data_IF_644533066237
#
_entry.id   IF_644533066237
#
_cell.length_a   1.000
_cell.length_b   1.000
_cell.length_c   1.000
_cell.angle_alpha   90.00
_cell.angle_beta   90.00
_cell.angle_gamma   90.00
#
_symmetry.space_group_name_H-M   'P 1'
#
loop_
_entity.id
_entity.type
_entity.pdbx_description
1 polymer ?
#
# COMPACT_ATOMS: atom_id res chain seq x y z
N UNK A 1 60.30 -68.90 -38.17
CA UNK A 1 60.29 -67.44 -37.45
C UNK A 1 59.18 -66.69 -37.90
N UNK A 2 58.47 -65.96 -37.05
CA UNK A 2 57.40 -65.04 -37.15
C UNK A 2 57.53 -63.81 -38.24
N UNK A 3 56.71 -63.46 -38.94
CA UNK A 3 55.91 -62.02 -39.33
C UNK A 3 54.87 -61.74 -40.22
N UNK A 4 53.89 -62.65 -39.27
CA UNK A 4 52.20 -62.33 -39.83
C UNK A 4 51.37 -61.24 -39.07
N UNK A 5 52.18 -60.39 -38.72
CA UNK A 5 51.00 -59.19 -37.67
C UNK A 5 51.58 -58.24 -38.52
N UNK A 6 51.91 -57.75 -39.07
CA UNK A 6 52.16 -56.02 -39.63
C UNK A 6 50.63 -55.55 -40.90
N UNK A 7 49.67 -56.21 -40.79
CA UNK A 7 48.83 -55.78 -41.72
C UNK A 7 47.39 -55.78 -40.88
N UNK A 8 47.72 -56.31 -40.12
CA UNK A 8 46.37 -55.33 -39.42
C UNK A 8 46.14 -54.38 -38.50
N UNK A 9 47.43 -53.83 -37.88
CA UNK A 9 47.30 -52.43 -37.33
C UNK A 9 46.83 -51.58 -37.87
N UNK A 10 46.77 -51.06 -39.26
CA UNK A 10 46.67 -50.28 -39.89
C UNK A 10 45.05 -50.64 -40.69
N UNK A 11 44.48 -51.16 -40.40
CA UNK A 11 43.02 -51.58 -40.81
C UNK A 11 42.41 -51.31 -39.27
N UNK A 12 42.99 -51.62 -38.17
CA UNK A 12 42.59 -51.64 -36.97
C UNK A 12 42.54 -49.76 -36.67
N UNK A 13 43.73 -49.23 -36.96
CA UNK A 13 44.00 -47.75 -36.69
C UNK A 13 42.66 -46.92 -37.47
N UNK A 14 42.31 -47.51 -39.25
CA UNK A 14 41.56 -46.25 -39.58
C UNK A 14 39.65 -47.02 -38.95
N UNK A 15 39.97 -48.33 -38.54
CA UNK A 15 38.25 -48.52 -38.11
C UNK A 15 37.80 -47.85 -36.66
N UNK A 16 39.47 -47.67 -35.85
CA UNK A 16 39.35 -46.80 -34.85
C UNK A 16 39.17 -45.36 -34.71
N UNK A 17 39.55 -44.88 -35.69
CA UNK A 17 39.70 -43.37 -35.99
C UNK A 17 38.09 -43.54 -36.56
N UNK A 18 37.94 -44.01 -37.50
CA UNK A 18 36.04 -44.14 -38.31
C UNK A 18 35.50 -43.70 -36.74
N UNK A 19 35.41 -44.90 -36.37
CA UNK A 19 34.60 -45.32 -34.78
C UNK A 19 35.05 -44.14 -33.86
N UNK A 20 36.05 -43.04 -33.73
CA UNK A 20 35.62 -42.04 -32.88
C UNK A 20 35.04 -41.01 -33.54
N UNK A 21 35.11 -40.65 -34.98
CA UNK A 21 34.65 -39.75 -35.56
C UNK A 21 33.43 -39.21 -35.52
N UNK A 22 32.94 -40.52 -36.19
CA UNK A 22 31.34 -40.98 -36.11
C UNK A 22 30.83 -40.49 -34.69
N UNK A 23 31.67 -40.93 -33.30
CA UNK A 23 31.11 -41.17 -32.33
C UNK A 23 31.32 -39.64 -31.52
N UNK A 24 31.87 -38.93 -32.13
CA UNK A 24 32.13 -37.34 -31.96
C UNK A 24 31.25 -36.04 -32.54
N UNK A 25 31.05 -36.68 -34.25
CA UNK A 25 30.20 -36.01 -34.56
C UNK A 25 28.64 -36.28 -33.95
N UNK A 26 28.43 -37.32 -33.63
CA UNK A 26 27.07 -37.88 -33.17
C UNK A 26 26.83 -36.94 -32.00
N UNK A 27 27.96 -36.90 -30.95
CA UNK A 27 27.61 -36.42 -29.50
C UNK A 27 27.81 -34.54 -30.11
N UNK A 28 28.16 -34.25 -30.94
CA UNK A 28 28.30 -32.42 -31.44
C UNK A 28 26.84 -32.60 -32.10
N UNK A 29 26.46 -33.63 -32.81
CA UNK A 29 24.83 -33.06 -33.25
C UNK A 29 23.78 -33.23 -31.92
N UNK A 30 24.18 -34.30 -31.21
CA UNK A 30 23.35 -34.31 -30.17
C UNK A 30 22.97 -33.31 -29.75
N UNK A 31 23.85 -33.04 -29.02
CA UNK A 31 24.15 -31.44 -27.84
C UNK A 31 23.59 -30.04 -28.95
N UNK A 32 24.21 -30.20 -29.99
CA UNK A 32 23.69 -29.32 -30.64
C UNK A 32 22.14 -28.93 -31.02
N UNK A 33 21.21 -30.42 -31.35
CA UNK A 33 19.74 -29.91 -31.48
C UNK A 33 19.51 -29.45 -30.03
N UNK A 34 19.84 -30.12 -29.16
CA UNK A 34 19.28 -29.35 -27.83
C UNK A 34 19.65 -27.90 -27.28
N UNK A 35 20.86 -27.04 -27.60
CA UNK A 35 21.08 -26.11 -27.31
C UNK A 35 20.01 -25.20 -28.37
N UNK A 36 19.55 -25.99 -29.68
CA UNK A 36 19.39 -24.88 -30.79
C UNK A 36 17.74 -25.00 -30.53
N UNK A 37 17.28 -26.29 -29.82
CA UNK A 37 16.04 -26.05 -29.27
C UNK A 37 15.54 -24.77 -28.28
N UNK A 38 16.29 -24.70 -27.42
CA UNK A 38 16.14 -23.51 -26.15
C UNK A 38 16.49 -22.25 -26.54
N UNK A 39 17.55 -21.86 -28.08
CA UNK A 39 17.27 -20.84 -28.87
C UNK A 39 16.06 -20.15 -28.82
N UNK A 40 15.34 -21.33 -29.86
CA UNK A 40 14.35 -21.52 -30.77
C UNK A 40 13.27 -21.04 -29.79
N UNK A 41 12.99 -21.82 -28.56
CA UNK A 41 12.22 -21.26 -27.48
C UNK A 41 12.20 -20.07 -27.19
N UNK A 42 12.92 -19.87 -26.50
CA UNK A 42 13.50 -18.37 -26.27
C UNK A 42 13.25 -17.06 -27.27
N UNK A 43 13.78 -17.05 -28.14
CA UNK A 43 13.56 -16.43 -29.41
C UNK A 43 11.83 -16.34 -29.41
N UNK A 44 10.92 -17.75 -29.91
CA UNK A 44 10.05 -17.07 -29.82
C UNK A 44 8.98 -16.72 -29.05
N UNK A 45 9.14 -17.23 -27.72
CA UNK A 45 8.64 -16.25 -26.26
C UNK A 45 9.18 -14.95 -26.14
N UNK A 46 10.06 -14.40 -26.97
CA UNK A 46 10.77 -13.31 -27.03
C UNK A 46 10.15 -12.43 -27.91
N UNK A 47 9.76 -13.17 -28.84
CA UNK A 47 8.48 -13.05 -29.98
C UNK A 47 7.17 -12.16 -29.47
N UNK A 48 6.55 -13.12 -28.53
CA UNK A 48 5.14 -13.02 -28.65
C UNK A 48 5.44 -12.00 -27.32
N UNK A 49 6.34 -12.40 -26.64
CA UNK A 49 6.02 -10.53 -25.24
C UNK A 49 6.51 -9.01 -26.36
N UNK A 50 7.22 -9.22 -27.00
CA UNK A 50 6.81 -8.09 -27.87
C UNK A 50 6.08 -7.58 -28.81
N UNK A 51 5.44 -8.91 -29.37
CA UNK A 51 3.83 -8.59 -29.74
C UNK A 51 2.92 -8.54 -28.83
N UNK A 52 2.72 -9.31 -27.63
CA UNK A 52 1.79 -8.48 -26.56
C UNK A 52 1.94 -7.04 -26.01
N UNK A 53 3.21 -7.04 -26.09
CA UNK A 53 3.35 -5.47 -25.85
C UNK A 53 3.10 -4.35 -26.66
N UNK A 54 3.30 -5.10 -28.38
CA UNK A 54 2.73 -3.81 -28.57
C UNK A 54 1.25 -4.15 -29.30
N UNK A 55 0.70 -5.04 -29.06
CA UNK A 55 -1.31 -5.64 -28.32
C UNK A 55 -1.53 -4.43 -27.37
N UNK A 56 -0.64 -4.57 -26.18
CA UNK A 56 -1.22 -3.84 -25.38
C UNK A 56 -1.47 -2.14 -25.61
N UNK A 57 -0.18 -1.27 -26.42
CA UNK A 57 -0.34 -0.63 -26.48
C UNK A 57 -1.57 0.07 -27.96
N UNK A 58 -1.69 -1.05 -28.50
CA UNK A 58 -2.55 -0.75 -29.71
C UNK A 58 -4.09 -0.87 -29.33
N UNK A 59 -4.72 -1.87 -27.81
CA UNK A 59 -5.55 -1.89 -27.21
C UNK A 59 -5.87 -0.99 -26.37
N UNK A 60 -4.72 -0.06 -25.71
CA UNK A 60 -4.99 1.46 -25.46
C UNK A 60 -5.42 2.20 -26.12
N UNK A 61 -5.02 2.23 -27.28
CA UNK A 61 -5.45 3.66 -28.18
C UNK A 61 -6.73 2.96 -28.89
N UNK A 62 -7.15 1.82 -28.45
CA UNK A 62 -8.47 1.64 -29.11
C UNK A 62 -9.34 1.73 -27.74
N UNK A 63 -9.23 1.19 -26.86
CA UNK A 63 -10.09 1.02 -25.58
C UNK A 63 -10.14 2.98 -25.17
N UNK A 64 -9.17 3.85 -25.60
CA UNK A 64 -9.34 5.26 -25.15
C UNK A 64 -9.85 6.11 -25.92
N UNK A 65 -10.54 5.32 -27.68
CA UNK A 65 -11.27 5.55 -28.61
C UNK A 65 -10.72 6.37 -29.51
N UNK A 66 -8.97 6.35 -29.47
CA UNK A 66 -8.37 6.77 -30.98
C UNK A 66 -8.60 6.09 -32.00
N UNK A 67 -8.86 5.18 -31.71
CA UNK A 67 -9.12 4.38 -33.22
C UNK A 67 -10.18 3.26 -32.83
N UNK A 68 -11.05 2.79 -33.81
CA UNK A 68 -12.38 1.76 -33.64
C UNK A 68 -11.84 0.28 -33.42
N UNK A 69 -10.83 0.17 -34.50
CA UNK A 69 -9.85 -1.70 -34.67
C UNK A 69 -8.28 -1.00 -34.80
N UNK A 70 -8.05 -2.03 -34.76
CA UNK A 70 -6.28 -2.12 -34.89
C UNK A 70 -6.06 -3.83 -35.17
N UNK A 71 -5.02 -4.12 -36.19
CA UNK A 71 -4.30 -5.52 -36.64
C UNK A 71 -3.31 -5.39 -35.50
N UNK A 72 -3.14 -6.83 -35.04
CA UNK A 72 -1.81 -6.98 -33.97
C UNK A 72 -1.53 -8.45 -34.80
N UNK A 73 -0.36 -8.50 -34.23
CA UNK A 73 0.88 -10.02 -35.08
C UNK A 73 1.47 -10.01 -33.47
N UNK A 74 1.15 -11.63 -32.84
CA UNK A 74 1.66 -12.07 -32.00
C UNK A 74 2.93 -12.83 -32.01
N UNK A 75 3.45 -12.82 -33.67
CA UNK A 75 4.17 -13.68 -34.38
C UNK A 75 3.93 -15.07 -34.31
N UNK A 76 5.22 -16.35 -34.15
CA UNK A 76 4.72 -17.48 -34.50
C UNK A 76 4.25 -17.90 -33.10
N UNK A 77 3.39 -18.46 -32.79
CA UNK A 77 2.83 -18.92 -31.34
C UNK A 77 2.87 -20.84 -31.43
N UNK A 78 3.49 -21.31 -32.43
CA UNK A 78 3.88 -22.82 -32.78
C UNK A 78 4.47 -23.42 -31.76
N UNK A 79 5.58 -23.02 -31.10
CA UNK A 79 5.84 -23.16 -29.66
C UNK A 79 5.10 -23.61 -28.19
N UNK A 80 3.82 -23.16 -28.15
CA UNK A 80 3.19 -22.92 -27.64
C UNK A 80 1.72 -23.12 -27.77
N UNK A 81 0.81 -22.48 -26.52
CA UNK A 81 -0.89 -22.52 -26.86
C UNK A 81 -1.00 -21.03 -26.19
N UNK A 82 -2.00 -20.22 -26.88
CA UNK A 82 -2.67 -19.53 -26.85
C UNK A 82 -3.89 -19.82 -26.03
N UNK A 83 -3.98 -18.54 -25.13
CA UNK A 83 -5.52 -19.00 -24.07
C UNK A 83 -6.20 -17.95 -23.69
N UNK A 84 -6.87 -17.54 -23.88
CA UNK A 84 -8.20 -16.46 -23.41
C UNK A 84 -8.94 -16.42 -22.34
N UNK A 85 -9.04 -16.25 -21.46
CA UNK A 85 -10.00 -16.45 -20.36
C UNK A 85 -10.39 -15.00 -19.42
N UNK A 86 -11.64 -15.00 -20.24
CA UNK A 86 -12.57 -13.49 -19.83
C UNK A 86 -12.57 -12.98 -18.34
N UNK A 87 -12.61 -14.72 -17.70
CA UNK A 87 -12.86 -14.50 -15.97
C UNK A 87 -11.61 -14.39 -15.13
N UNK A 88 -10.27 -14.57 -16.18
CA UNK A 88 -9.12 -14.33 -15.07
C UNK A 88 -8.68 -12.98 -14.60
N UNK A 89 -7.86 -12.12 -13.69
CA UNK A 89 -7.52 -11.36 -13.03
C UNK A 89 -8.78 -10.71 -12.91
N UNK A 90 -8.80 -10.45 -11.12
CA UNK A 90 -10.11 -9.39 -10.45
C UNK A 90 -9.53 -8.09 -10.49
N UNK A 91 -9.99 -7.49 -10.70
CA UNK A 91 -9.54 -5.82 -10.13
C UNK A 91 -10.69 -5.24 -9.47
N UNK A 92 -10.87 -4.82 -7.74
CA UNK A 92 -11.79 -3.79 -7.25
C UNK A 92 -11.39 -2.59 -6.61
N UNK A 93 -11.83 -1.97 -6.99
CA UNK A 93 -11.47 -0.12 -6.46
C UNK A 93 -12.78 -0.09 -6.04
N UNK A 94 -12.24 0.44 -4.63
CA UNK A 94 -13.37 1.03 -3.56
C UNK A 94 -12.88 2.00 -2.49
N UNK A 95 -13.78 2.66 -1.82
CA UNK A 95 -13.52 3.85 -1.00
C UNK A 95 -13.81 3.40 0.78
N UNK A 96 -13.04 3.09 1.14
CA UNK A 96 -13.17 2.50 2.64
C UNK A 96 -13.34 4.19 3.51
N UNK A 97 -14.74 3.95 4.09
CA UNK A 97 -15.18 4.94 5.47
C UNK A 97 -15.04 4.48 6.30
N UNK A 98 -15.21 5.21 7.61
CA UNK A 98 -15.60 3.98 8.85
C UNK A 98 -16.65 3.58 9.16
N UNK A 99 -17.80 4.23 8.40
CA UNK A 99 -19.06 3.47 8.31
C UNK A 99 -19.32 3.15 7.05
N UNK A 100 -18.59 3.29 5.84
CA UNK A 100 -19.67 2.73 4.33
C UNK A 100 -17.94 2.15 3.41
N UNK A 101 -18.02 1.22 2.79
CA UNK A 101 -17.25 0.76 1.91
C UNK A 101 -18.32 0.84 0.82
N UNK A 102 -17.76 1.74 0.43
CA UNK A 102 -18.10 2.17 -1.13
C UNK A 102 -17.41 1.28 -2.41
N UNK A 103 -18.35 0.44 -3.30
CA UNK A 103 -17.79 -0.15 -4.60
C UNK A 103 -17.12 0.64 -5.43
N UNK A 104 -16.50 1.23 -6.33
CA UNK A 104 -16.19 2.42 -7.47
C UNK A 104 -16.24 1.39 -8.79
N UNK A 105 -15.23 0.20 -8.44
CA UNK A 105 -15.19 -0.77 -9.67
C UNK A 105 -14.93 -2.34 -9.16
N UNK A 106 -15.82 -3.53 -9.61
CA UNK A 106 -15.43 -4.61 -9.62
C UNK A 106 -15.33 -5.57 -10.53
N UNK A 107 -14.45 -5.95 -10.99
CA UNK A 107 -15.03 -7.01 -12.59
C UNK A 107 -13.79 -7.75 -12.95
N UNK A 108 -13.30 -8.68 -13.68
CA UNK A 108 -12.30 -9.08 -14.38
C UNK A 108 -11.96 -8.49 -15.44
N UNK A 109 -10.34 -8.70 -15.64
CA UNK A 109 -9.94 -7.39 -16.90
C UNK A 109 -9.73 -8.67 -17.84
N UNK A 110 -9.52 -9.94 -17.59
CA UNK A 110 -9.46 -10.94 -18.57
C UNK A 110 -8.27 -11.30 -18.97
N UNK A 111 -7.69 -12.42 -19.21
CA UNK A 111 -6.32 -12.46 -19.34
C UNK A 111 -6.08 -13.23 -20.92
N UNK A 112 -4.91 -12.92 -21.90
CA UNK A 112 -4.58 -13.66 -22.87
C UNK A 112 -3.05 -13.85 -22.69
N UNK A 113 -3.18 -15.36 -22.75
CA UNK A 113 -2.08 -15.76 -22.04
C UNK A 113 -1.97 -16.88 -23.20
N UNK A 114 0.25 -16.55 -23.33
CA UNK A 114 0.79 -17.89 -24.34
C UNK A 114 1.21 -18.57 -23.14
N UNK A 115 1.57 -19.84 -22.98
CA UNK A 115 2.46 -21.16 -22.46
C UNK A 115 3.38 -21.50 -23.20
N UNK A 116 4.26 -21.15 -22.90
CA UNK A 116 5.44 -21.90 -23.67
C UNK A 116 6.39 -22.91 -22.70
N UNK A 117 7.01 -23.30 -23.59
CA UNK A 117 7.94 -24.67 -22.63
C UNK A 117 8.54 -24.05 -21.19
N UNK A 118 9.09 -22.74 -21.44
CA UNK A 118 10.21 -22.07 -20.23
C UNK A 118 9.33 -20.95 -19.60
N UNK A 119 8.72 -20.35 -20.04
CA UNK A 119 8.11 -18.78 -20.37
C UNK A 119 6.17 -18.92 -20.56
N UNK A 120 5.64 -18.14 -19.44
CA UNK A 120 3.99 -17.80 -19.75
C UNK A 120 4.64 -16.33 -20.16
N UNK A 121 3.37 -15.70 -21.09
CA UNK A 121 3.43 -14.27 -21.18
C UNK A 121 1.86 -14.05 -21.28
N UNK A 122 1.69 -13.25 -20.15
CA UNK A 122 0.40 -12.75 -20.04
C UNK A 122 -0.14 -11.18 -20.68
N UNK A 123 -1.26 -11.05 -21.31
CA UNK A 123 -1.78 -9.52 -20.84
C UNK A 123 -3.00 -9.91 -20.34
N UNK A 124 -2.66 -8.34 -19.23
CA UNK A 124 -3.74 -8.67 -18.61
C UNK A 124 -3.94 -7.29 -17.65
N UNK A 125 -5.12 -6.31 -17.59
CA UNK A 125 -5.57 -4.90 -17.35
C UNK A 125 -4.81 -4.15 -18.17
N UNK A 126 -4.29 -4.16 -19.56
CA UNK A 126 -3.35 -3.40 -20.04
C UNK A 126 -1.95 -3.55 -19.72
N UNK A 127 -1.38 -4.19 -18.73
CA UNK A 127 0.25 -4.88 -19.08
C UNK A 127 0.19 -5.77 -19.39
N UNK A 128 1.46 -6.37 -19.30
CA UNK A 128 2.46 -7.36 -20.02
C UNK A 128 3.27 -7.70 -18.85
N UNK A 129 2.71 -9.11 -18.67
CA UNK A 129 3.39 -9.94 -17.32
C UNK A 129 4.06 -11.51 -17.95
N UNK A 130 5.30 -11.40 -17.49
CA UNK A 130 6.09 -12.70 -17.82
C UNK A 130 6.28 -13.56 -16.82
N UNK A 131 6.32 -14.72 -16.27
CA UNK A 131 6.36 -15.82 -15.51
C UNK A 131 7.40 -16.54 -15.88
N UNK A 132 8.12 -16.55 -14.97
CA UNK A 132 9.51 -17.94 -15.19
C UNK A 132 9.70 -18.70 -13.99
N UNK A 133 9.44 -19.77 -13.79
CA UNK A 133 9.90 -20.86 -12.08
C UNK A 133 8.93 -20.47 -11.24
N UNK A 134 7.68 -19.64 -11.80
CA UNK A 134 6.36 -19.48 -10.79
C UNK A 134 6.68 -18.21 -10.30
N UNK A 135 7.56 -17.13 -10.60
CA UNK A 135 7.70 -15.82 -10.32
C UNK A 135 6.72 -14.82 -11.56
N UNK A 136 6.05 -13.94 -10.93
CA UNK A 136 5.57 -12.84 -12.07
C UNK A 136 6.29 -11.29 -12.40
N UNK A 137 6.73 -11.11 -13.55
CA UNK A 137 7.41 -10.35 -13.60
C UNK A 137 6.57 -9.26 -14.53
N UNK A 138 6.77 -7.54 -14.32
CA UNK A 138 6.04 -6.74 -15.25
C UNK A 138 7.33 -6.88 -16.53
N UNK A 139 6.70 -6.65 -17.82
CA UNK A 139 7.54 -6.45 -19.23
C UNK A 139 6.87 -4.97 -19.67
N UNK A 140 5.55 -5.00 -19.83
CA UNK A 140 5.41 -3.44 -20.08
C UNK A 140 4.22 -3.38 -18.91
N UNK A 141 4.05 -1.76 -18.75
CA UNK A 141 3.18 -1.17 -17.31
C UNK A 141 2.05 -1.38 -17.97
N UNK A 142 0.76 -1.74 -17.14
CA UNK A 142 -0.78 -1.15 -17.41
C UNK A 142 -0.88 0.54 -17.25
N UNK A 143 -1.83 0.85 -18.03
CA UNK A 143 -2.29 2.21 -17.44
C UNK A 143 -2.85 2.57 -16.20
N UNK A 144 -2.05 3.39 -15.79
CA UNK A 144 -2.76 3.76 -14.17
C UNK A 144 -1.08 5.11 -14.00
N UNK A 145 -2.21 6.22 -13.76
CA UNK A 145 -1.57 7.69 -13.54
C UNK A 145 -1.81 8.14 -12.41
N UNK A 146 -0.72 8.28 -11.27
CA UNK A 146 -1.00 9.26 -9.90
C UNK A 146 -0.07 10.12 -10.35
N UNK A 147 -0.48 11.38 -9.82
CA UNK A 147 0.07 12.50 -10.43
C UNK A 147 -0.26 13.32 -9.53
N UNK A 148 0.27 14.24 -7.88
CA UNK A 148 0.13 15.19 -7.06
C UNK A 148 -1.18 14.49 -5.82
N UNK A 149 -2.37 14.86 -6.77
CA UNK A 149 -3.04 13.98 -5.78
C UNK A 149 -4.44 14.06 -7.17
N UNK A 150 -4.15 13.47 -7.83
CA UNK A 150 -5.37 12.86 -8.80
C UNK A 150 -4.28 11.09 -9.01
N UNK A 151 -5.73 10.45 -8.79
CA UNK A 151 -5.54 8.71 -9.64
C UNK A 151 -6.75 8.97 -10.90
N UNK A 152 -5.86 8.55 -11.89
CA UNK A 152 -6.40 8.06 -13.22
C UNK A 152 -6.06 6.64 -13.44
N UNK A 153 -7.10 5.75 -13.27
CA UNK A 153 -6.86 4.28 -13.90
C UNK A 153 -7.80 3.98 -14.53
N UNK A 154 -7.47 3.64 -16.00
CA UNK A 154 -8.20 3.11 -16.71
C UNK A 154 -7.80 1.87 -17.55
N UNK A 155 -9.20 1.17 -16.32
CA UNK A 155 -9.26 -0.32 -16.64
C UNK A 155 -9.38 -0.97 -17.85
N UNK A 156 -8.54 -1.81 -17.99
CA UNK A 156 -8.75 -2.43 -19.79
C UNK A 156 -9.55 -3.89 -19.49
N UNK A 157 -10.57 -4.39 -19.88
CA UNK A 157 -10.82 -5.65 -20.04
C UNK A 157 -10.75 -6.09 -21.58
N UNK A 158 -10.24 -7.13 -21.32
CA UNK A 158 -10.11 -8.60 -22.43
C UNK A 158 -11.26 -9.42 -22.79
N UNK A 159 -11.85 -9.67 -23.98
CA UNK A 159 -13.41 -10.18 -24.43
C UNK A 159 -12.57 -10.78 -25.71
N UNK A 160 -13.17 -12.01 -26.03
CA UNK A 160 -13.27 -12.52 -27.46
C UNK A 160 -14.25 -14.09 -27.63
N UNK A 161 -14.02 -14.05 -28.80
CA UNK A 161 -15.00 -15.19 -29.05
C UNK A 161 -14.71 -16.86 -28.70
N UNK A 162 -13.13 -16.68 -28.97
CA UNK A 162 -12.00 -17.48 -29.33
C UNK A 162 -11.02 -18.19 -28.00
N UNK A 163 -11.29 -19.16 -27.05
CA UNK A 163 -10.84 -19.52 -25.41
C UNK A 163 -9.30 -19.76 -25.82
N UNK A 164 -9.09 -20.29 -27.07
CA UNK A 164 -7.57 -21.35 -27.70
C UNK A 164 -7.39 -20.96 -28.83
N UNK A 165 -7.66 -19.82 -29.25
CA UNK A 165 -6.62 -19.23 -30.50
C UNK A 165 -5.74 -20.16 -31.32
N UNK A 166 -5.40 -20.24 -32.43
CA UNK A 166 -4.48 -20.90 -33.12
C UNK A 166 -4.11 -20.11 -33.84
N UNK A 167 -4.07 -18.96 -34.19
CA UNK A 167 -3.31 -17.82 -34.70
C UNK A 167 -2.60 -16.97 -33.84
N UNK A 168 -1.76 -16.23 -34.16
CA UNK A 168 -0.89 -14.94 -33.49
C UNK A 168 -1.35 -13.75 -33.77
N UNK A 169 -2.31 -13.59 -34.91
CA UNK A 169 -2.85 -12.69 -35.78
C UNK A 169 -4.55 -12.37 -35.47
N UNK A 170 -4.81 -11.08 -35.48
CA UNK A 170 -6.11 -10.73 -35.41
C UNK A 170 -6.22 -9.40 -35.13
N UNK A 171 -7.60 -9.00 -35.32
CA UNK A 171 -7.83 -7.49 -34.58
C UNK A 171 -8.28 -7.26 -32.73
N UNK A 172 -7.92 -6.59 -32.31
CA UNK A 172 -8.41 -5.54 -31.08
C UNK A 172 -9.74 -4.62 -31.80
N UNK A 173 -10.28 -4.72 -31.13
CA UNK A 173 -11.90 -3.85 -31.68
C UNK A 173 -12.64 -3.10 -30.37
N UNK A 174 -13.01 -2.12 -30.46
CA UNK A 174 -14.11 -1.92 -29.01
C UNK A 174 -14.74 -2.08 -28.61
N UNK A 175 -15.28 -2.65 -27.95
CA UNK A 175 -16.87 -3.33 -27.95
C UNK A 175 -17.22 -2.14 -26.82
N UNK A 176 -18.74 -2.17 -26.98
CA UNK A 176 -19.30 -1.04 -25.77
C UNK A 176 -19.26 -2.19 -24.80
N UNK A 177 -18.74 -1.49 -23.49
CA UNK A 177 -18.70 -1.76 -22.19
C UNK A 177 -19.96 -1.28 -21.47
N UNK A 178 -19.95 -2.18 -20.19
CA UNK A 178 -21.20 -1.59 -19.32
C UNK A 178 -21.79 -0.44 -19.18
N UNK A 179 -22.08 0.65 -19.16
CA UNK A 179 -21.97 1.89 -18.98
C UNK A 179 -21.97 2.41 -17.44
N UNK A 180 -22.69 1.18 -16.81
CA UNK A 180 -22.80 1.12 -15.09
C UNK A 180 -21.81 0.45 -14.03
N UNK A 181 -21.02 -0.24 -15.22
CA UNK A 181 -19.65 -0.65 -14.61
C UNK A 181 -19.03 0.22 -13.65
N UNK A 182 -18.96 1.42 -13.71
CA UNK A 182 -18.27 2.15 -12.58
C UNK A 182 -19.12 2.70 -12.10
N UNK A 183 -19.53 2.40 -10.83
CA UNK A 183 -19.93 3.51 -10.51
C UNK A 183 -19.52 5.15 -10.13
N UNK A 184 -20.50 6.50 -10.25
CA UNK A 184 -19.62 7.79 -9.96
C UNK A 184 -19.39 7.91 -8.93
N UNK A 185 -18.17 8.21 -8.23
CA UNK A 185 -17.60 8.93 -7.48
C UNK A 185 -17.76 10.51 -7.57
N UNK A 186 -17.84 10.62 -6.38
CA UNK A 186 -17.79 12.90 -5.62
C UNK A 186 -16.23 12.94 -6.21
N UNK A 187 -15.98 14.00 -6.34
CA UNK A 187 -14.87 14.53 -6.94
C UNK A 187 -15.00 16.07 -6.83
N UNK A 188 -14.06 16.53 -5.88
CA UNK A 188 -13.01 16.04 -5.06
C UNK A 188 -13.57 14.92 -3.94
N UNK A 189 -13.08 14.05 -3.57
CA UNK A 189 -13.08 13.01 -2.79
C UNK A 189 -13.03 13.88 -1.35
N UNK A 190 -14.40 13.47 -0.52
CA UNK A 190 -14.33 14.27 0.62
C UNK A 190 -13.40 13.34 1.83
N UNK A 191 -13.61 12.10 2.12
CA UNK A 191 -12.74 11.28 3.22
C UNK A 191 -12.57 10.20 2.67
N UNK A 192 -12.35 9.16 3.71
CA UNK A 192 -11.69 7.94 3.64
C UNK A 192 -10.49 7.30 2.57
N UNK A 193 -10.21 5.94 2.10
CA UNK A 193 -9.27 5.39 1.71
C UNK A 193 -9.96 4.77 0.44
N UNK A 194 -9.15 5.48 -0.59
CA UNK A 194 -9.73 4.31 -1.97
C UNK A 194 -8.10 3.03 -1.84
N UNK A 195 -8.86 2.15 -2.06
CA UNK A 195 -8.14 0.99 -2.19
C UNK A 195 -8.68 -0.07 -3.49
N UNK A 196 -7.23 0.05 -4.32
CA UNK A 196 -6.85 -1.13 -5.32
C UNK A 196 -6.28 -2.55 -5.41
N UNK A 197 -7.62 -3.07 -4.87
CA UNK A 197 -7.03 -4.55 -5.09
C UNK A 197 -7.22 -5.40 -6.25
N UNK A 198 -5.98 -5.79 -6.54
CA UNK A 198 -5.59 -6.57 -7.87
C UNK A 198 -5.53 -8.54 -7.27
N UNK A 199 -6.54 -9.25 -7.89
CA UNK A 199 -6.36 -10.59 -7.63
C UNK A 199 -5.47 -11.38 -8.97
N UNK A 200 -4.83 -12.08 -9.01
CA UNK A 200 -3.83 -12.40 -10.53
C UNK A 200 -3.02 -13.72 -10.18
N UNK A 201 -2.62 -14.73 -10.94
CA UNK A 201 -1.71 -15.45 -11.15
C UNK A 201 -0.08 -13.81 -10.93
N UNK A 202 -0.34 -13.17 -11.48
CA UNK A 202 0.55 -12.36 -11.48
C UNK A 202 0.61 -11.16 -10.70
N UNK A 203 -0.14 -11.57 -9.58
CA UNK A 203 0.32 -10.20 -8.45
C UNK A 203 1.68 -9.58 -7.76
N UNK A 204 2.80 -10.82 -8.02
CA UNK A 204 3.97 -9.98 -7.91
C UNK A 204 4.55 -9.21 -8.29
N UNK A 205 4.20 -9.68 -9.87
CA UNK A 205 4.25 -8.14 -11.01
C UNK A 205 3.48 -7.11 -10.12
N UNK A 206 1.89 -7.23 -10.48
CA UNK A 206 1.05 -5.76 -9.81
C UNK A 206 1.79 -5.21 -8.18
N UNK A 207 2.01 -5.91 -7.20
CA UNK A 207 3.30 -5.53 -6.69
C UNK A 207 4.12 -4.43 -6.55
N UNK A 208 5.36 -5.40 -7.44
CA UNK A 208 5.86 -4.55 -7.87
C UNK A 208 6.15 -3.64 -8.61
N UNK A 209 4.75 -3.51 -9.79
CA UNK A 209 4.21 -1.98 -10.20
C UNK A 209 3.59 -1.03 -9.12
N UNK A 210 2.95 -1.49 -8.49
CA UNK A 210 2.46 -0.40 -7.37
C UNK A 210 3.67 0.12 -6.49
N UNK A 211 4.47 -0.70 -5.93
CA UNK A 211 5.67 -0.24 -5.45
C UNK A 211 6.38 0.73 -5.86
N UNK A 212 6.79 0.51 -7.17
CA UNK A 212 7.17 1.07 -8.14
C UNK A 212 6.47 2.73 -8.52
N UNK A 213 5.33 2.76 -8.84
CA UNK A 213 4.37 4.12 -9.03
C UNK A 213 3.28 4.20 -8.18
N UNK A 214 2.98 3.50 -7.52
CA UNK A 214 1.38 3.67 -6.64
C UNK A 214 1.49 5.30 -5.62
N UNK A 215 3.23 5.21 -5.34
CA UNK A 215 3.26 6.32 -4.23
C UNK A 215 2.66 6.19 -3.15
N UNK A 216 2.21 4.87 -2.85
CA UNK A 216 1.26 4.37 -1.41
C UNK A 216 1.53 3.37 -0.83
N UNK A 217 1.00 2.91 0.26
CA UNK A 217 1.20 1.48 0.91
C UNK A 217 0.29 0.66 0.12
N UNK A 218 1.13 -0.29 -0.04
CA UNK A 218 1.57 -1.50 -0.79
C UNK A 218 1.60 -2.09 -0.31
N UNK A 219 0.64 -3.97 -0.30
CA UNK A 219 0.93 -5.00 0.75
C UNK A 219 0.58 -5.97 -0.54
N UNK A 220 0.75 -7.23 -0.24
CA UNK A 220 0.42 -8.77 -0.63
C UNK A 220 0.23 -9.53 -0.25
N UNK A 221 -0.37 -10.41 -0.48
CA UNK A 221 -1.38 -11.47 0.60
C UNK A 221 -0.68 -12.79 -0.74
N UNK A 222 0.03 -13.74 -0.42
CA UNK A 222 0.63 -14.52 -1.55
C UNK A 222 -0.33 -16.06 -0.95
N UNK A 223 -1.09 -15.95 -0.51
CA UNK A 223 -2.29 -17.11 -0.12
C UNK A 223 -3.06 -16.79 -0.82
N UNK A 224 -3.54 -15.87 -1.24
CA UNK A 224 -4.90 -15.22 -1.81
C UNK A 224 -4.65 -14.48 -3.12
N UNK A 225 -3.39 -14.65 -3.27
CA UNK A 225 -2.70 -14.13 -4.30
C UNK A 225 -2.95 -12.51 -4.68
N UNK A 226 -2.92 -11.95 -3.99
CA UNK A 226 -3.79 -10.52 -4.05
C UNK A 226 -2.54 -9.54 -3.58
N UNK A 227 -2.64 -8.29 -4.27
CA UNK A 227 -1.79 -7.02 -4.73
C UNK A 227 -2.97 -6.19 -3.96
N UNK A 228 -2.68 -4.93 -3.07
CA UNK A 228 -3.77 -4.02 -2.88
C UNK A 228 -2.82 -3.09 -2.54
N UNK A 229 -3.12 -1.72 -3.33
CA UNK A 229 -2.57 -0.10 -3.25
C UNK A 229 -3.61 0.60 -2.28
N UNK A 230 -3.19 1.16 -1.44
CA UNK A 230 -4.24 2.26 -0.54
C UNK A 230 -3.74 3.50 -0.15
N UNK A 231 -4.66 4.71 -1.09
CA UNK A 231 -4.44 6.07 -0.81
C UNK A 231 -5.54 6.62 -0.25
N UNK A 232 -4.51 7.48 0.70
CA UNK A 232 -5.73 7.92 1.57
C UNK A 232 -5.91 9.61 1.16
N UNK A 233 -7.49 9.83 1.36
CA UNK A 233 -7.96 11.03 1.03
C UNK A 233 -7.21 12.03 2.32
N UNK A 234 -6.67 13.17 2.16
CA UNK A 234 -6.50 13.95 3.42
C UNK A 234 -7.40 14.55 4.26
N UNK A 235 -6.94 14.83 5.24
CA UNK A 235 -8.20 15.96 5.62
C UNK A 235 -7.91 16.63 6.65
N UNK A 236 -8.31 18.28 6.96
CA UNK A 236 -7.51 19.17 7.18
C UNK A 236 -8.85 18.98 8.76
N UNK A 237 -7.89 18.83 9.61
CA UNK A 237 -8.62 18.87 11.00
C UNK A 237 -8.47 20.04 11.85
N UNK A 238 -9.74 20.83 11.84
CA UNK A 238 -9.73 22.01 12.65
C UNK A 238 -10.62 21.86 13.82
N UNK A 239 -9.77 22.27 15.25
CA UNK A 239 -10.15 22.09 16.20
C UNK A 239 -11.61 23.53 16.37
N UNK A 240 -12.12 23.84 16.23
CA UNK A 240 -13.48 24.91 16.90
C UNK A 240 -13.65 24.62 18.29
N UNK A 241 -13.65 23.45 18.72
CA UNK A 241 -13.76 23.41 20.26
C UNK A 241 -12.71 21.75 20.29
N UNK A 242 -12.91 22.18 21.89
CA UNK A 242 -11.65 21.11 22.14
C UNK A 242 -11.66 19.39 22.07
N UNK A 243 -13.08 19.17 22.07
CA UNK A 243 -13.56 17.98 21.88
C UNK A 243 -14.10 17.79 20.27
N UNK A 244 -13.75 16.76 19.44
CA UNK A 244 -14.58 15.76 18.54
C UNK A 244 -15.11 14.71 18.42
N UNK A 245 -16.19 14.52 18.73
CA UNK A 245 -16.37 13.12 18.97
C UNK A 245 -17.43 12.36 17.27
N UNK A 246 -16.79 11.36 17.21
CA UNK A 246 -17.42 10.59 16.28
C UNK A 246 -18.83 10.03 16.81
N UNK A 247 -19.51 9.12 15.93
CA UNK A 247 -20.72 8.06 16.77
C UNK A 247 -21.23 7.61 17.70
N UNK A 248 -19.85 8.02 18.11
CA UNK A 248 -20.17 7.28 19.96
C UNK A 248 -20.79 8.24 20.77
N UNK A 249 -20.42 9.22 20.77
CA UNK A 249 -20.58 10.41 21.63
C UNK A 249 -20.23 10.70 22.85
N UNK A 250 -20.74 11.91 23.42
CA UNK A 250 -20.56 12.54 24.94
C UNK A 250 -21.47 11.45 25.90
N UNK A 251 -20.87 10.29 27.07
CA UNK A 251 -21.81 9.99 28.28
C UNK A 251 -20.90 10.90 29.49
N UNK A 252 -22.06 10.79 30.53
CA UNK A 252 -21.11 11.16 32.05
C UNK A 252 -21.95 10.40 32.33
N UNK A 253 -21.13 9.42 33.21
CA UNK A 253 -21.47 8.54 34.85
C UNK A 253 -21.09 8.69 35.87
N UNK A 254 -20.81 10.22 36.20
CA UNK A 254 -20.87 10.94 37.49
C UNK A 254 -22.03 11.27 37.83
N UNK A 255 -22.00 12.01 39.08
CA UNK A 255 -23.05 12.61 39.81
C UNK A 255 -22.54 13.65 39.48
N UNK A 256 -23.09 15.04 38.56
CA UNK A 256 -22.65 16.32 38.66
C UNK A 256 -23.11 16.92 37.24
N UNK A 257 -22.75 17.94 36.84
CA UNK A 257 -23.48 18.48 35.30
C UNK A 257 -22.16 17.75 35.05
N UNK A 258 -21.91 17.59 33.70
CA UNK A 258 -21.01 16.69 33.10
C UNK A 258 -20.27 18.24 32.24
N UNK A 259 -19.13 17.73 30.96
CA UNK A 259 -18.59 18.37 29.73
C UNK A 259 -20.10 19.76 29.68
N UNK A 260 -19.55 20.50 29.42
CA UNK A 260 -19.85 21.41 28.90
C UNK A 260 -20.54 21.52 27.36
N UNK A 261 -21.70 21.28 26.64
CA UNK A 261 -22.10 21.55 25.51
C UNK A 261 -20.73 22.50 24.45
N UNK A 262 -20.43 23.30 24.68
CA UNK A 262 -19.11 24.08 24.41
C UNK A 262 -18.11 23.60 24.02
N UNK A 263 -17.75 22.34 24.75
CA UNK A 263 -16.45 22.04 24.90
C UNK A 263 -16.50 20.88 23.59
N UNK A 264 -17.22 20.33 23.10
CA UNK A 264 -17.22 18.62 22.22
C UNK A 264 -18.51 18.93 21.22
N UNK A 265 -17.89 18.77 20.16
CA UNK A 265 -18.76 18.54 18.91
C UNK A 265 -19.30 16.73 19.02
N UNK A 266 -19.91 16.21 18.36
CA UNK A 266 -20.80 15.02 18.41
C UNK A 266 -21.30 14.35 16.63
N UNK A 267 -20.90 13.45 16.58
CA UNK A 267 -21.88 13.05 15.16
C UNK A 267 -20.78 13.66 13.88
N UNK A 268 -19.21 13.65 14.10
CA UNK A 268 -18.60 13.70 13.34
C UNK A 268 -18.13 12.70 12.48
N UNK A 269 -17.87 13.10 11.37
CA UNK A 269 -16.58 11.77 10.46
C UNK A 269 -15.67 11.99 10.58
N UNK A 270 -14.57 10.70 10.94
CA UNK A 270 -13.02 11.41 10.95
C UNK A 270 -12.67 10.42 9.96
N UNK A 271 -11.46 10.72 9.41
CA UNK A 271 -10.34 9.66 8.42
C UNK A 271 -10.34 8.70 9.88
N UNK A 272 -10.11 7.44 9.32
CA UNK A 272 -9.21 6.31 9.66
C UNK A 272 -7.68 7.15 10.21
N UNK A 273 -6.88 6.53 10.85
CA UNK A 273 -5.49 7.06 11.24
C UNK A 273 -4.41 5.83 11.17
N UNK A 274 -4.97 4.55 10.63
CA UNK A 274 -4.56 3.28 10.52
C UNK A 274 -2.99 3.32 9.19
N UNK A 275 -3.51 3.55 8.17
CA UNK A 275 -2.69 3.90 7.09
C UNK A 275 -1.27 5.01 7.36
N UNK A 276 -1.76 6.07 7.94
CA UNK A 276 -1.06 6.91 8.44
C UNK A 276 -0.07 6.29 9.54
N UNK A 277 -0.35 5.26 10.40
CA UNK A 277 0.43 4.98 11.06
C UNK A 277 1.50 3.40 10.65
N UNK A 278 0.69 2.51 10.17
CA UNK A 278 1.46 1.76 9.14
C UNK A 278 2.24 2.21 8.14
N UNK A 279 2.22 3.31 7.43
CA UNK A 279 3.24 4.08 6.71
C UNK A 279 5.03 4.59 7.90
N UNK A 280 4.32 4.63 8.66
CA UNK A 280 5.15 5.09 9.64
C UNK A 280 5.78 3.78 10.22
N UNK A 281 5.20 3.17 10.46
CA UNK A 281 6.17 2.19 11.00
C UNK A 281 7.12 1.13 10.10
N UNK A 282 6.26 1.04 8.72
CA UNK A 282 7.21 -0.04 7.63
C UNK A 282 8.25 1.59 7.27
N UNK A 283 8.25 2.59 7.21
CA UNK A 283 9.29 3.67 6.88
C UNK A 283 10.83 3.32 7.59
N UNK A 284 9.74 3.11 9.14
CA UNK A 284 11.06 2.95 10.09
C UNK A 284 12.36 2.00 9.94
N UNK A 285 11.11 1.06 9.72
CA UNK A 285 11.75 -0.27 9.87
C UNK A 285 13.39 -0.79 9.31
N UNK A 286 14.07 0.08 8.16
CA UNK A 286 15.34 0.16 8.20
C UNK A 286 16.18 1.42 8.18
N UNK A 287 15.49 2.66 8.85
CA UNK A 287 16.53 3.80 9.22
C UNK A 287 16.43 4.53 10.66
N UNK A 288 15.69 3.85 11.19
CA UNK A 288 14.85 4.87 12.71
C UNK A 288 16.29 4.55 13.60
N UNK A 289 16.41 5.79 14.60
CA UNK A 289 17.18 5.09 15.88
C UNK A 289 15.96 4.50 16.76
N UNK A 290 16.83 3.68 17.43
CA UNK A 290 15.94 3.08 18.12
C UNK A 290 15.54 4.36 19.35
N UNK A 291 14.26 3.91 19.87
CA UNK A 291 13.33 5.06 20.68
C UNK A 291 14.40 4.74 21.98
N UNK A 292 14.69 3.32 22.45
CA UNK A 292 15.36 3.09 24.00
C UNK A 292 16.61 3.96 24.17
N UNK A 293 17.45 4.47 22.98
CA UNK A 293 18.49 5.35 22.79
C UNK A 293 17.95 6.88 23.17
N UNK A 294 17.01 7.22 23.29
CA UNK A 294 16.89 8.68 23.86
C UNK A 294 16.14 8.24 25.14
N UNK A 295 15.39 7.61 25.35
CA UNK A 295 14.39 7.08 26.67
C UNK A 295 15.71 7.54 27.99
N UNK A 296 15.19 7.81 28.99
CA UNK A 296 15.98 7.64 30.36
C UNK A 296 17.50 8.43 30.19
N UNK A 297 17.80 9.87 29.82
CA UNK A 297 18.97 10.66 30.55
C UNK A 297 19.04 11.64 29.38
N UNK A 298 19.78 11.77 27.99
CA UNK A 298 19.87 13.12 26.85
C UNK A 298 18.24 13.11 26.33
N UNK A 299 17.70 14.30 26.62
CA UNK A 299 16.33 14.92 25.32
C UNK A 299 16.65 14.48 23.76
N UNK A 300 15.37 13.22 23.46
CA UNK A 300 15.43 13.04 22.58
C UNK A 300 15.38 13.78 21.24
N UNK A 301 16.55 14.40 20.54
CA UNK A 301 17.14 15.59 19.52
C UNK A 301 16.11 15.14 18.61
N UNK A 302 15.96 16.01 17.53
CA UNK A 302 15.41 15.75 16.11
C UNK A 302 15.63 14.70 15.12
N UNK A 303 14.79 13.82 14.96
CA UNK A 303 15.03 12.45 14.20
C UNK A 303 13.86 11.85 14.28
N UNK A 304 14.27 10.80 13.77
CA UNK A 304 12.85 9.48 14.02
C UNK A 304 13.39 8.18 14.56
N UNK A 305 12.65 8.13 16.10
CA UNK A 305 12.43 6.96 16.84
C UNK A 305 11.58 5.62 16.51
N UNK A 306 12.26 4.63 16.47
CA UNK A 306 11.60 3.30 16.79
C UNK A 306 11.31 2.69 17.85
N UNK A 307 10.29 2.03 18.21
CA UNK A 307 9.94 1.10 19.30
C UNK A 307 9.15 -0.23 18.35
N UNK A 308 9.67 -1.68 17.86
CA UNK A 308 8.92 -2.53 17.29
C UNK A 308 7.76 -3.24 18.09
N UNK A 309 7.77 -2.89 19.28
CA UNK A 309 7.04 -3.54 20.11
C UNK A 309 6.14 -2.82 21.35
N UNK A 310 5.55 -2.71 22.22
CA UNK A 310 4.73 -1.96 23.36
C UNK A 310 6.27 -1.30 24.26
N UNK A 311 5.36 0.09 24.49
CA UNK A 311 6.97 1.18 25.61
C UNK A 311 5.83 1.38 26.90
N UNK A 312 6.89 0.31 27.72
CA UNK A 312 7.05 1.36 29.02
C UNK A 312 7.35 2.03 29.47
N UNK A 313 6.91 3.71 29.79
CA UNK A 313 7.73 4.67 30.14
C UNK A 313 8.25 4.60 31.75
N UNK A 314 9.87 4.34 31.71
CA UNK A 314 9.94 4.02 33.57
C UNK A 314 10.43 5.38 34.34
N UNK A 315 10.74 6.38 33.30
CA UNK A 315 10.82 7.63 34.08
C UNK A 315 10.74 8.94 32.87
N UNK A 316 11.05 9.99 32.93
CA UNK A 316 10.61 11.13 32.34
C UNK A 316 11.23 11.43 31.11
N UNK A 317 10.59 11.88 30.22
CA UNK A 317 11.31 11.81 28.82
C UNK A 317 11.44 13.38 28.69
N UNK A 318 12.40 14.24 27.70
CA UNK A 318 12.58 14.99 27.43
C UNK A 318 12.87 15.21 26.23
N UNK A 319 12.19 16.05 25.23
CA UNK A 319 12.56 16.02 24.06
C UNK A 319 13.41 18.07 23.81
N UNK A 320 13.99 17.74 22.69
CA UNK A 320 14.69 18.99 22.15
C UNK A 320 14.36 18.94 20.59
N UNK A 321 13.30 19.94 20.40
CA UNK A 321 12.81 20.31 18.79
C UNK A 321 13.72 21.77 18.22
N UNK A 322 14.55 21.66 18.59
CA UNK A 322 15.51 23.17 18.48
C UNK A 322 16.04 22.46 17.00
N UNK A 323 16.41 21.99 16.45
CA UNK A 323 17.03 21.30 15.71
C UNK A 323 15.91 20.60 14.53
N UNK A 324 14.65 20.97 14.42
CA UNK A 324 13.36 19.94 13.77
C UNK A 324 12.29 18.98 15.01
N UNK A 325 11.77 18.84 13.92
CA UNK A 325 10.65 17.90 14.52
C UNK A 325 11.00 16.65 14.99
N UNK A 326 10.73 16.05 16.04
CA UNK A 326 10.70 14.54 16.97
C UNK A 326 9.49 13.47 16.17
N UNK A 327 9.90 12.35 15.71
CA UNK A 327 9.10 11.44 15.31
C UNK A 327 9.41 9.76 16.02
N UNK A 328 8.08 9.78 17.17
CA UNK A 328 8.47 8.53 17.40
C UNK A 328 7.28 7.80 16.98
N UNK A 329 7.33 6.34 16.63
CA UNK A 329 6.70 5.50 15.89
C UNK A 329 7.02 4.34 17.20
N UNK A 330 5.49 3.84 17.18
CA UNK A 330 5.78 2.62 18.40
C UNK A 330 4.59 1.27 17.86
N UNK A 331 5.05 0.50 17.36
CA UNK A 331 4.66 -0.56 17.14
C UNK A 331 3.96 -1.32 18.19
N UNK A 332 2.87 -0.73 18.76
CA UNK A 332 2.67 -1.45 19.69
C UNK A 332 1.79 -0.41 20.72
N UNK A 333 1.65 -0.99 21.93
CA UNK A 333 1.00 -0.04 23.34
C UNK A 333 2.18 1.10 23.39
N UNK A 334 1.88 2.16 24.10
CA UNK A 334 2.48 3.39 24.57
C UNK A 334 2.26 3.35 25.77
N UNK A 335 2.34 2.77 27.38
CA UNK A 335 1.99 3.00 28.66
C UNK A 335 3.31 4.40 29.08
N UNK A 336 2.87 5.52 29.05
CA UNK A 336 3.43 6.47 29.75
C UNK A 336 3.29 6.28 31.39
N UNK A 337 2.64 5.64 31.73
CA UNK A 337 2.73 5.15 33.60
C UNK A 337 2.48 6.37 34.00
N UNK A 338 3.77 6.92 35.34
CA UNK A 338 3.70 8.02 36.00
C UNK A 338 4.29 9.09 35.63
N UNK A 339 4.93 8.99 33.95
CA UNK A 339 6.44 9.63 34.23
C UNK A 339 5.43 11.06 33.25
N UNK A 340 6.59 12.02 32.72
CA UNK A 340 6.17 13.25 32.22
C UNK A 340 6.96 13.36 30.78
N UNK A 341 6.37 13.55 29.90
CA UNK A 341 6.77 13.87 28.23
C UNK A 341 6.69 15.19 28.18
N UNK A 342 7.80 15.95 28.17
CA UNK A 342 7.97 17.32 28.11
C UNK A 342 8.72 17.79 26.88
N UNK A 343 8.27 18.42 25.79
CA UNK A 343 9.18 19.20 25.07
C UNK A 343 9.93 20.51 25.40
N UNK A 344 11.37 21.11 25.69
CA UNK A 344 12.30 21.50 26.31
C UNK A 344 13.23 22.42 25.71
N UNK A 345 12.01 23.19 25.06
CA UNK A 345 12.66 24.42 23.86
C UNK A 345 12.11 25.14 23.24
N UNK A 346 12.33 26.25 22.82
CA UNK A 346 11.55 27.18 22.55
C UNK A 346 10.90 27.74 21.50
N UNK A 347 11.16 26.40 20.32
CA UNK A 347 11.06 26.71 18.78
C UNK A 347 9.53 26.26 18.37
N UNK A 348 8.75 26.14 17.20
CA UNK A 348 8.03 25.77 16.43
C UNK A 348 7.92 24.83 16.26
N UNK A 349 8.66 23.73 16.54
CA UNK A 349 8.72 22.59 16.04
C UNK A 349 7.81 21.50 17.01
N UNK A 350 7.72 20.42 16.38
CA UNK A 350 6.73 19.27 16.99
C UNK A 350 7.19 18.05 17.42
N UNK A 351 6.96 17.36 18.46
CA UNK A 351 6.76 16.01 18.46
C UNK A 351 5.89 15.10 18.05
N UNK A 352 6.10 14.67 17.42
CA UNK A 352 4.73 13.62 16.47
C UNK A 352 5.15 12.21 16.95
N UNK A 353 3.82 11.55 17.44
CA UNK A 353 3.69 10.10 17.76
C UNK A 353 2.86 9.33 17.24
N UNK A 354 3.24 8.23 16.57
CA UNK A 354 2.90 7.86 15.77
C UNK A 354 2.18 6.10 16.48
N UNK A 355 1.51 5.63 16.77
CA UNK A 355 1.28 4.67 17.77
C UNK A 355 -0.23 3.68 17.35
N UNK A 356 0.71 2.14 17.24
CA UNK A 356 0.55 1.04 16.33
C UNK A 356 -0.37 0.06 17.63
N UNK A 357 -1.67 1.02 18.15
CA UNK A 357 -1.68 0.38 19.50
C UNK A 357 -2.74 1.54 20.52
N UNK A 358 -2.90 1.41 21.78
CA UNK A 358 -3.43 2.35 22.58
C UNK A 358 -2.40 3.39 22.97
N UNK A 359 -2.68 4.10 23.33
CA UNK A 359 -2.07 5.54 24.32
C UNK A 359 -2.31 4.79 26.16
N UNK A 360 -1.34 4.68 26.77
CA UNK A 360 -1.67 4.71 28.48
C UNK A 360 -1.28 5.45 29.51
N UNK A 361 -2.32 6.08 30.30
CA UNK A 361 -1.29 6.84 31.04
C UNK A 361 -2.30 6.74 33.09
N UNK A 362 -1.15 7.16 33.88
CA UNK A 362 -1.55 6.94 35.27
C UNK A 362 -0.88 7.36 36.31
N UNK A 363 -1.47 7.58 37.18
CA UNK A 363 -1.11 7.96 38.21
C UNK A 363 -0.85 9.54 38.31
N UNK A 364 0.56 10.17 38.18
CA UNK A 364 1.13 11.04 37.99
C UNK A 364 1.24 11.78 36.47
N UNK A 365 0.59 11.35 35.33
CA UNK A 365 1.79 11.45 34.36
C UNK A 365 1.64 13.01 33.52
N UNK A 366 2.33 13.91 33.13
CA UNK A 366 2.12 15.26 32.29
C UNK A 366 2.51 15.56 31.03
N UNK A 367 1.79 15.19 29.85
CA UNK A 367 2.02 15.12 28.52
C UNK A 367 2.05 17.18 28.13
N UNK A 368 3.45 17.58 27.93
CA UNK A 368 2.98 18.83 27.31
C UNK A 368 4.87 19.86 26.81
N UNK A 369 4.83 21.18 27.52
CA UNK A 369 6.05 21.71 27.47
C UNK A 369 6.60 22.42 28.52
N UNK A 370 7.54 22.74 28.68
CA UNK A 370 8.06 23.48 30.01
C UNK A 370 7.65 24.80 29.89
N UNK A 371 6.99 25.95 29.17
CA UNK A 371 6.85 26.98 28.81
C UNK A 371 5.11 27.27 29.34
N UNK A 372 5.24 29.01 29.81
CA UNK A 372 4.54 29.02 30.84
C UNK A 372 2.99 29.48 29.91
N UNK A 373 3.41 29.59 29.15
CA UNK A 373 1.78 29.53 27.80
C UNK A 373 1.77 27.81 27.87
N UNK A 374 0.07 27.43 27.40
CA UNK A 374 0.00 26.05 27.00
C UNK A 374 0.18 26.19 25.35
N UNK A 375 1.06 24.90 24.97
CA UNK A 375 1.64 24.75 23.47
C UNK A 375 0.92 23.31 23.03
N UNK A 376 -0.25 23.28 22.56
CA UNK A 376 -0.88 22.16 22.68
C UNK A 376 -0.35 21.20 21.31
N UNK A 377 -0.01 22.04 20.36
CA UNK A 377 0.20 21.52 18.82
C UNK A 377 1.56 20.74 18.92
N UNK A 378 2.50 21.41 19.56
CA UNK A 378 3.99 20.95 20.09
C UNK A 378 3.92 19.44 20.55
N UNK A 379 3.02 18.66 20.85
CA UNK A 379 3.19 17.31 21.23
C UNK A 379 1.52 17.01 20.11
N UNK A 380 1.81 16.01 19.07
CA UNK A 380 0.73 15.80 18.31
C UNK A 380 0.76 13.70 17.97
N UNK A 381 -0.20 13.48 18.80
CA UNK A 381 -0.49 12.00 18.95
C UNK A 381 -1.31 11.36 17.65
N UNK A 382 -1.23 10.45 16.97
CA UNK A 382 -1.21 9.89 16.17
C UNK A 382 -1.88 8.26 16.72
N UNK A 383 -3.03 7.47 16.91
CA UNK A 383 -3.08 6.69 18.37
C UNK A 383 -4.37 5.29 17.46
N UNK A 384 -4.18 4.34 17.04
CA UNK A 384 -4.85 3.70 16.18
C UNK A 384 -5.78 2.87 16.71
N UNK A 385 -5.97 2.78 18.24
CA UNK A 385 -6.94 1.73 19.10
C UNK A 385 -7.46 2.82 20.11
N UNK A 386 -6.71 2.93 20.96
CA UNK A 386 -7.57 3.33 22.75
C UNK A 386 -6.23 5.15 23.12
N UNK A 387 -6.86 5.91 23.44
CA UNK A 387 -6.34 6.82 24.31
C UNK A 387 -6.65 7.02 25.46
N UNK A 388 -6.25 7.06 26.47
CA UNK A 388 -6.84 7.27 27.86
C UNK A 388 -7.62 6.12 28.63
N UNK A 389 -7.78 4.75 27.81
CA UNK A 389 -8.99 3.92 28.18
C UNK A 389 -8.62 3.58 30.01
N UNK A 390 -9.54 3.61 31.17
CA UNK A 390 -9.37 3.17 32.14
C UNK A 390 -8.30 4.24 33.06
N UNK A 391 -8.59 5.43 33.09
CA UNK A 391 -7.06 6.20 33.89
C UNK A 391 -7.71 6.02 35.40
N UNK A 392 -6.71 6.21 36.07
CA UNK A 392 -6.61 6.11 37.25
C UNK A 392 -5.70 7.89 37.34
N UNK A 393 -6.03 8.24 38.63
CA UNK A 393 -5.09 9.59 39.37
C UNK A 393 -5.59 10.81 39.06
N UNK A 394 -3.85 11.52 38.44
CA UNK A 394 -4.19 12.96 37.81
C UNK A 394 -3.09 12.84 36.92
N UNK A 395 -4.14 13.07 36.17
CA UNK A 395 -3.15 13.17 34.68
C UNK A 395 -3.56 14.65 33.81
N UNK A 396 -2.66 15.12 33.38
CA UNK A 396 -2.28 16.02 32.24
C UNK A 396 -2.06 16.30 31.16
N UNK A 397 -2.76 16.60 30.05
CA UNK A 397 -2.42 16.28 29.08
C UNK A 397 -2.66 17.58 27.93
N UNK A 398 -1.47 18.26 27.35
CA UNK A 398 -1.44 19.49 26.55
C UNK A 398 -0.93 18.89 25.16
N UNK A 399 -1.93 18.37 24.41
CA UNK A 399 -1.52 17.70 23.10
C UNK A 399 -2.53 17.98 22.09
N UNK A 400 -2.56 17.91 21.09
CA UNK A 400 -3.12 17.46 19.49
C UNK A 400 -3.36 15.69 19.86
N UNK A 401 -3.98 15.32 19.90
CA UNK A 401 -4.59 13.87 19.68
C UNK A 401 -5.31 13.42 18.51
N UNK A 402 -5.16 12.74 17.54
CA UNK A 402 -6.21 12.28 16.55
C UNK A 402 -6.48 10.64 16.64
N UNK A 403 -7.53 9.89 17.39
CA UNK A 403 -7.42 8.81 17.89
C UNK A 403 -8.55 8.52 17.63
N UNK A 404 -9.12 8.55 16.33
CA UNK A 404 -10.91 8.38 16.13
C UNK A 404 -11.60 7.01 16.44
N UNK A 405 -10.84 6.29 16.31
CA UNK A 405 -11.12 5.10 16.92
C UNK A 405 -11.59 5.00 18.84
N UNK A 406 -11.04 5.34 19.16
CA UNK A 406 -10.72 5.38 21.08
C UNK A 406 -11.79 5.74 21.31
N UNK A 407 -12.75 4.75 22.27
CA UNK A 407 -13.64 5.25 23.38
C UNK A 407 -12.92 5.53 24.15
N UNK A 408 -12.42 6.65 24.93
CA UNK A 408 -11.94 7.12 25.94
C UNK A 408 -12.61 7.10 26.98
N UNK A 409 -12.08 6.63 28.13
CA UNK A 409 -13.03 6.68 29.32
C UNK A 409 -12.43 7.46 30.67
N UNK A 410 -12.71 8.30 30.57
CA UNK A 410 -12.00 9.41 31.69
C UNK A 410 -11.88 9.00 33.19
N UNK A 411 -11.12 8.38 34.13
CA UNK A 411 -11.44 8.20 35.03
C UNK A 411 -10.61 9.37 36.63
N UNK A 412 -10.47 8.83 37.40
CA UNK A 412 -9.91 10.07 38.72
C UNK A 412 -9.89 11.61 38.13
N UNK A 413 -8.69 11.98 38.01
CA UNK A 413 -8.83 13.62 37.80
C UNK A 413 -7.66 13.86 36.39
N UNK A 414 -8.44 14.44 35.60
CA UNK A 414 -7.95 14.30 34.24
C UNK A 414 -7.70 16.01 33.75
N UNK A 415 -6.74 16.25 33.29
CA UNK A 415 -6.92 17.67 32.44
C UNK A 415 -6.44 17.72 31.02
N UNK A 416 -7.30 17.86 30.06
CA UNK A 416 -6.92 17.87 28.77
C UNK A 416 -7.13 19.17 28.12
N UNK A 417 -5.89 20.21 27.74
CA UNK A 417 -5.57 21.31 26.83
C UNK A 417 -5.04 21.11 25.61
N UNK A 418 -5.85 21.26 24.61
CA UNK A 418 -5.63 21.33 23.56
C UNK A 418 -6.89 20.96 22.45
N UNK A 419 -6.51 19.87 21.36
CA UNK A 419 -7.87 19.59 20.39
C UNK A 419 -7.74 17.68 20.24
N UNK A 420 -8.84 17.28 20.68
CA UNK A 420 -8.93 16.13 20.91
C UNK A 420 -10.25 15.48 20.03
N UNK A 421 -9.50 14.34 19.32
CA UNK A 421 -10.47 13.42 18.26
C UNK A 421 -10.67 12.16 18.70
N UNK A 422 -12.05 11.52 19.46
CA UNK A 422 -12.48 10.47 19.75
C UNK A 422 -13.66 9.73 18.95
N UNK A 423 -13.72 8.24 18.95
CA UNK A 423 -15.03 8.16 18.38
C UNK A 423 -16.16 8.62 19.61
N UNK A 424 -15.83 8.08 21.05
CA UNK A 424 -16.49 7.94 22.34
C UNK A 424 -15.70 8.87 23.10
N UNK A 425 -16.69 9.54 24.28
CA UNK A 425 -15.87 9.90 25.49
C UNK A 425 -16.40 9.93 26.46
N UNK A 426 -16.44 8.84 27.50
CA UNK A 426 -17.30 8.74 28.59
C UNK A 426 -16.56 9.30 30.00
N UNK A 427 -17.08 10.38 30.60
CA UNK A 427 -16.38 11.16 32.23
C UNK A 427 -17.19 10.54 33.52
N UNK A 428 -16.43 9.93 34.25
CA UNK A 428 -16.92 8.56 35.20
C UNK A 428 -16.91 9.86 37.03
N UNK A 429 -15.71 10.74 36.85
CA UNK A 429 -15.61 11.49 37.99
C UNK A 429 -15.94 13.06 37.63
N UNK A 430 -16.35 14.31 38.46
CA UNK A 430 -16.15 15.36 38.48
C UNK A 430 -15.26 16.18 38.25
N UNK A 431 -14.24 15.40 38.34
CA UNK A 431 -12.71 15.82 38.57
C UNK A 431 -11.76 16.40 37.65
N UNK A 432 -12.71 16.31 36.09
CA UNK A 432 -12.13 16.41 34.60
C UNK A 432 -12.07 17.96 34.81
N UNK A 433 -10.79 18.37 33.85
CA UNK A 433 -10.98 20.04 33.41
C UNK A 433 -10.75 19.54 31.48
N UNK A 434 -11.10 20.63 30.68
CA UNK A 434 -11.17 20.29 29.06
C UNK A 434 -10.86 21.88 29.05
N UNK A 435 -10.01 22.23 28.78
CA UNK A 435 -9.54 23.42 28.12
C UNK A 435 -9.57 23.57 26.49
N UNK A 436 -9.81 24.59 25.59
CA UNK A 436 -9.26 25.19 24.55
C UNK A 436 -7.58 26.08 24.26
N UNK A 437 -7.34 25.03 23.57
CA UNK A 437 -6.00 25.87 22.96
C UNK A 437 -5.60 27.27 22.42
N UNK A 438 -6.21 28.20 22.62
CA UNK A 438 -6.10 29.42 21.80
C UNK A 438 -5.48 29.27 20.92
N UNK A 439 -3.94 28.78 20.48
CA UNK A 439 -3.21 28.31 19.52
C UNK A 439 -3.75 28.10 18.87
N UNK A 440 -4.66 26.90 18.78
CA UNK A 440 -5.31 25.53 17.68
C UNK A 440 -6.30 26.55 16.70
N UNK A 441 -6.32 27.94 17.09
CA UNK A 441 -7.45 28.52 16.26
C UNK A 441 -7.36 29.58 15.48
N UNK A 442 -7.84 28.34 13.87
CA UNK A 442 -7.23 28.63 12.65
C UNK A 442 -6.13 28.05 12.23
N UNK A 443 -5.23 27.21 13.04
CA UNK A 443 -4.77 26.01 12.55
C UNK A 443 -5.33 24.49 12.16
N UNK A 444 -5.16 24.52 10.50
CA UNK A 444 -5.36 22.94 9.91
C UNK A 444 -4.43 22.01 10.32
N UNK A 445 -5.08 21.13 11.11
CA UNK A 445 -3.82 19.84 11.34
C UNK A 445 -4.97 18.93 10.09
N UNK A 446 -3.48 19.02 9.14
CA UNK A 446 -3.53 17.75 7.65
C UNK A 446 -3.16 16.47 8.51
N UNK A 447 -4.44 15.51 8.88
CA UNK A 447 -4.02 14.09 8.55
C UNK A 447 -4.30 13.65 7.30
N UNK A 448 -2.67 13.43 6.97
CA UNK A 448 -2.29 12.58 5.40
C UNK A 448 -2.26 11.24 6.08
N UNK A 449 -2.33 10.28 4.96
CA UNK A 449 -2.31 9.17 5.37
C UNK A 449 -1.06 7.97 5.62
N UNK A 450 0.30 9.08 6.03
CA UNK A 450 1.64 8.70 6.06
C UNK A 450 2.00 9.56 5.66
N UNK A 451 3.47 9.20 6.38
CA UNK A 451 5.09 9.53 6.07
C UNK A 451 4.96 8.89 4.76
N UNK A 452 5.03 9.20 3.44
CA UNK A 452 5.45 8.59 2.00
C UNK A 452 4.57 8.56 1.36
N UNK A 453 3.08 8.43 1.58
CA UNK A 453 1.78 8.03 1.32
C UNK A 453 1.47 9.30 0.57
N UNK A 454 1.43 9.37 -0.88
CA UNK A 454 1.37 10.63 -1.82
C UNK A 454 -0.89 10.22 -1.37
N UNK A 455 -1.07 11.82 -1.05
CA UNK A 455 -2.67 11.94 -0.93
C UNK A 455 -3.48 12.33 -1.93
N UNK A 456 -4.48 11.21 -2.06
CA UNK A 456 -5.64 11.03 -2.97
C UNK A 456 -6.81 12.52 -2.94
N UNK A 457 -7.33 13.15 -4.05
CA UNK A 457 -8.10 14.08 -3.87
C UNK A 457 -9.07 13.94 -4.94
N UNK A 458 -8.45 13.21 -5.97
CA UNK A 458 -9.50 13.26 -7.04
C UNK A 458 -9.37 11.62 -7.35
N UNK A 459 -9.85 10.92 -7.95
CA UNK A 459 -10.36 9.97 -8.44
C UNK A 459 -11.07 9.31 -9.77
N UNK A 460 -10.31 9.08 -10.72
CA UNK A 460 -10.64 8.54 -11.80
C UNK A 460 -10.93 7.55 -12.39
N UNK A 461 -11.68 6.39 -12.56
CA UNK A 461 -11.75 5.54 -12.96
C UNK A 461 -12.82 5.02 -14.12
N UNK A 462 -12.15 4.24 -15.19
CA UNK A 462 -13.13 3.97 -16.11
C UNK A 462 -12.98 2.36 -16.46
N UNK A 463 -13.72 1.98 -17.08
CA UNK A 463 -14.04 0.73 -17.84
C UNK A 463 -13.66 0.53 -19.67
N UNK A 464 -13.12 0.27 -20.29
CA UNK A 464 -12.67 0.62 -21.43
C UNK A 464 -12.33 -1.45 -21.55
N UNK A 465 -13.67 -2.25 -22.45
CA UNK A 465 -13.88 -3.33 -22.84
C UNK A 465 -13.03 -3.43 -24.38
N UNK A 466 -12.33 -4.10 -24.87
CA UNK A 466 -11.77 -4.42 -26.22
C UNK A 466 -12.04 -6.18 -26.57
N UNK A 467 -12.27 -6.38 -27.53
CA UNK A 467 -12.68 -7.62 -28.28
C UNK A 467 -11.52 -8.36 -28.44
N UNK A 468 -11.39 -9.45 -28.86
CA UNK A 468 -10.08 -9.92 -29.43
C UNK A 468 -10.57 -10.84 -30.76
N UNK A 469 -10.67 -10.41 -32.11
CA UNK A 469 -10.88 -11.25 -32.77
C UNK A 469 -9.83 -11.62 -33.56
N UNK A 470 -8.94 -13.20 -33.42
CA UNK A 470 -7.92 -13.81 -34.28
C UNK A 470 -8.42 -14.31 -35.51
N UNK A 471 -7.56 -14.44 -36.59
CA UNK A 471 -7.61 -14.82 -38.06
C UNK A 471 -7.63 -15.99 -38.12
#
# INVERSE_FOLDING_TARGET
MNSGERGQSEVIGVVLLLGITIAAVTVTVATGSVALGLVTDEAQSSGVENGMSQLSSQGSLVALGEADARRFDLGSVDGGELRLDENAGRVEVRIETENETDSVYNGSFGTLEYVGEHRTVALQGGGVWASDGGHGRMISPPEYHYRGTTLTFPIVRLTGEERYPRSGNGIVRRSPGDPDAVNVTDNPLQNGTVVVEIQSEYYEGWYDFFSQRADGSVTKDDANRTTTARLVVPDDVTFERPISLGSGGYTHDGGGSGLDESDYSEGESHPGVESLIDSNVESVGESGGNLSDCLNGSPCENGTYYAPDDVDLEGDTDFDTSGGNVTIVVNGDLDIGNSDLQVNDSSENSVKYYVNGSVLANGNAVVGTTNAETESYRNQFYVRDGFLEETDGTIEIDAVVYAPNSDTELGGNVALSGGFVFNSLTTQSNAFAIEHDESLLGREITVTGGAGQNPITYLHVSENVVELQFD
#
